data_IF_173066911116
#
_entry.id   IF_173066911116
#
_cell.length_a   1.000
_cell.length_b   1.000
_cell.length_c   1.000
_cell.angle_alpha   90.00
_cell.angle_beta   90.00
_cell.angle_gamma   90.00
#
_symmetry.space_group_name_H-M   'P 1'
#
loop_
_entity.id
_entity.type
_entity.pdbx_description
1 polymer ?
#
# COMPACT_ATOMS: atom_id res chain seq x y z
N UNK A 1 -74.74 70.44 41.49
CA UNK A 1 -73.75 69.28 41.41
C UNK A 1 -72.72 69.29 40.29
N UNK A 2 -71.18 69.66 40.83
CA UNK A 2 -70.21 70.14 40.12
C UNK A 2 -69.36 68.22 39.94
N UNK A 3 -69.41 68.21 38.83
CA UNK A 3 -68.16 67.04 38.28
C UNK A 3 -66.89 67.25 38.73
N UNK A 4 -66.46 66.56 39.79
CA UNK A 4 -65.07 66.66 40.41
C UNK A 4 -64.23 65.91 39.25
N UNK A 5 -62.91 66.52 38.54
CA UNK A 5 -62.02 65.77 37.94
C UNK A 5 -60.75 65.54 38.55
N UNK A 6 -60.51 64.04 39.00
CA UNK A 6 -59.23 64.36 40.02
C UNK A 6 -58.12 63.72 38.69
N UNK A 7 -57.27 64.47 38.88
CA UNK A 7 -56.29 64.45 37.83
C UNK A 7 -55.20 63.85 38.33
N UNK A 8 -55.23 62.53 38.14
CA UNK A 8 -53.54 62.01 39.09
C UNK A 8 -52.36 61.81 37.61
N UNK A 9 -51.37 62.54 37.61
CA UNK A 9 -50.36 62.99 37.23
C UNK A 9 -49.34 61.97 38.09
N UNK A 10 -48.94 60.69 36.99
CA UNK A 10 -48.00 59.72 37.18
C UNK A 10 -46.64 60.13 36.19
N UNK A 11 -45.63 59.61 36.93
CA UNK A 11 -44.30 59.53 35.97
C UNK A 11 -44.00 58.73 35.74
N UNK A 12 -43.82 57.82 34.42
CA UNK A 12 -43.57 56.70 33.69
C UNK A 12 -42.44 56.82 33.12
N UNK A 13 -41.25 55.74 32.71
CA UNK A 13 -40.40 55.29 32.30
C UNK A 13 -40.82 54.79 31.00
N UNK A 14 -40.05 55.15 30.32
CA UNK A 14 -40.31 54.31 28.79
C UNK A 14 -39.06 53.85 28.95
N UNK A 15 -38.66 52.23 28.20
CA UNK A 15 -37.65 51.56 28.10
C UNK A 15 -38.04 50.92 26.81
N UNK A 16 -36.80 50.40 26.24
CA UNK A 16 -37.07 49.64 24.98
C UNK A 16 -37.32 48.29 25.54
N UNK A 17 -38.52 47.58 24.56
CA UNK A 17 -38.61 45.99 25.37
C UNK A 17 -37.47 44.95 24.89
N UNK A 18 -36.95 45.49 23.55
CA UNK A 18 -35.73 44.73 23.07
C UNK A 18 -34.52 45.33 22.78
N UNK A 19 -33.29 45.04 23.63
CA UNK A 19 -32.21 45.13 23.20
C UNK A 19 -30.99 43.93 23.41
N UNK A 20 -30.12 44.31 22.37
CA UNK A 20 -29.19 43.53 22.01
C UNK A 20 -27.88 44.20 21.71
N UNK A 21 -27.15 43.07 21.88
CA UNK A 21 -25.59 43.12 22.04
C UNK A 21 -24.95 42.85 21.22
N UNK A 22 -24.36 43.21 19.98
CA UNK A 22 -23.98 43.07 19.15
C UNK A 22 -22.19 42.83 19.14
N UNK A 23 -22.02 41.65 19.01
CA UNK A 23 -20.12 40.92 19.51
C UNK A 23 -19.80 40.51 18.14
N UNK A 24 -18.39 40.92 18.05
CA UNK A 24 -17.09 40.30 17.01
C UNK A 24 -17.58 38.95 16.34
N UNK A 25 -18.01 38.75 15.34
CA UNK A 25 -18.09 37.40 15.07
C UNK A 25 -16.55 36.74 14.93
N UNK A 26 -15.93 37.69 14.75
CA UNK A 26 -14.49 37.09 14.30
C UNK A 26 -13.30 37.98 14.41
N UNK A 27 -11.83 37.76 15.51
CA UNK A 27 -11.01 38.34 15.42
C UNK A 27 -10.70 38.73 13.96
N UNK A 28 -10.68 40.37 13.84
CA UNK A 28 -9.51 40.73 12.96
C UNK A 28 -9.83 42.67 13.03
N UNK A 29 -9.53 43.14 12.11
CA UNK A 29 -9.18 44.90 11.93
C UNK A 29 -10.33 45.09 11.79
N UNK A 30 -10.91 46.22 12.33
CA UNK A 30 -12.09 46.70 11.82
C UNK A 30 -11.87 48.08 10.43
N UNK A 31 -12.43 47.99 9.69
CA UNK A 31 -12.16 48.98 8.65
C UNK A 31 -13.02 49.95 8.66
N UNK A 32 -14.28 49.92 8.50
CA UNK A 32 -15.59 50.75 8.39
C UNK A 32 -16.69 51.03 9.34
N UNK A 33 -16.81 51.97 10.03
CA UNK A 33 -18.01 51.95 11.23
C UNK A 33 -19.11 52.91 10.76
N UNK A 34 -19.78 52.64 10.28
CA UNK A 34 -21.14 53.10 9.61
C UNK A 34 -22.40 53.95 10.31
N UNK A 35 -22.21 53.93 11.71
CA UNK A 35 -22.95 54.53 12.61
C UNK A 35 -22.38 55.11 14.11
N UNK A 36 -22.97 55.57 14.83
CA UNK A 36 -22.47 56.12 16.05
C UNK A 36 -23.90 55.76 17.24
N UNK A 37 -23.23 56.54 18.50
CA UNK A 37 -24.33 56.39 19.29
C UNK A 37 -25.58 57.36 19.39
N UNK A 38 -26.64 57.11 19.01
CA UNK A 38 -27.61 57.84 18.58
C UNK A 38 -28.34 57.82 17.10
N UNK A 39 -27.94 56.70 16.47
CA UNK A 39 -28.38 56.41 15.29
C UNK A 39 -29.57 55.48 14.87
N UNK A 40 -30.30 55.79 13.94
CA UNK A 40 -31.44 54.94 14.17
C UNK A 40 -31.17 53.87 12.63
N UNK A 41 -30.89 52.87 12.83
CA UNK A 41 -31.07 51.86 11.65
C UNK A 41 -32.40 50.56 11.61
N UNK A 42 -31.92 50.27 10.50
CA UNK A 42 -32.87 49.18 10.02
C UNK A 42 -32.71 47.49 10.09
N UNK A 43 -33.41 46.82 10.16
CA UNK A 43 -32.93 45.43 10.06
C UNK A 43 -32.04 44.93 8.76
N UNK A 44 -31.06 44.65 8.89
CA UNK A 44 -30.23 43.80 7.41
C UNK A 44 -29.08 45.14 7.45
N UNK A 45 -28.76 46.47 8.05
CA UNK A 45 -28.10 47.58 7.86
C UNK A 45 -26.70 46.99 8.65
N UNK A 46 -25.38 47.65 7.59
CA UNK A 46 -24.33 46.80 7.53
C UNK A 46 -23.70 47.97 8.78
N UNK A 47 -23.36 47.90 10.10
CA UNK A 47 -23.02 48.79 10.80
C UNK A 47 -21.50 48.97 11.17
N UNK A 48 -20.63 47.65 11.21
CA UNK A 48 -19.07 47.71 10.97
C UNK A 48 -18.56 46.65 9.73
N UNK A 49 -17.56 47.16 9.19
CA UNK A 49 -17.09 46.29 8.48
C UNK A 49 -15.65 46.17 8.50
N UNK A 50 -15.34 44.41 8.30
CA UNK A 50 -13.87 44.41 8.27
C UNK A 50 -12.75 44.39 7.12
N UNK A 51 -11.67 44.54 7.62
CA UNK A 51 -10.26 44.56 6.48
C UNK A 51 -10.22 43.29 6.37
N UNK A 52 -10.93 43.23 4.83
CA UNK A 52 -11.08 41.61 4.40
C UNK A 52 -9.54 40.90 3.97
N UNK A 53 -8.16 42.14 3.76
CA UNK A 53 -6.87 41.76 2.89
C UNK A 53 -6.32 40.70 4.11
N UNK A 54 -6.70 40.47 5.59
CA UNK A 54 -6.16 39.90 6.24
C UNK A 54 -6.60 38.69 6.30
N UNK A 55 -7.69 38.76 6.33
CA UNK A 55 -8.76 37.60 5.92
C UNK A 55 -9.00 36.74 4.85
N UNK A 56 -8.52 37.29 3.92
CA UNK A 56 -7.85 36.57 2.40
C UNK A 56 -6.75 36.43 2.35
N UNK A 57 -6.06 36.44 2.75
CA UNK A 57 -4.24 36.13 3.14
C UNK A 57 -4.67 34.49 4.20
N UNK A 58 -5.18 34.75 5.16
CA UNK A 58 -5.56 33.08 6.04
C UNK A 58 -6.23 32.53 5.54
N UNK A 59 -7.06 32.83 4.41
CA UNK A 59 -8.03 31.74 3.73
C UNK A 59 -7.28 31.10 2.98
N UNK A 60 -6.13 32.14 1.93
CA UNK A 60 -5.36 31.67 0.93
C UNK A 60 -4.44 30.60 1.42
N UNK A 61 -3.70 31.25 2.66
CA UNK A 61 -2.46 30.23 3.70
C UNK A 61 -2.98 28.26 3.96
N UNK A 62 -4.69 28.54 4.34
CA UNK A 62 -5.43 27.51 4.80
C UNK A 62 -5.43 26.61 3.47
N UNK A 63 -6.25 27.23 2.47
CA UNK A 63 -6.61 26.76 1.40
C UNK A 63 -5.09 25.83 0.77
N UNK A 64 -3.80 26.66 0.55
CA UNK A 64 -2.57 25.88 0.34
C UNK A 64 -1.91 24.83 1.21
N UNK A 65 -2.47 24.69 2.32
CA UNK A 65 -1.96 23.72 3.65
C UNK A 65 -3.02 23.08 3.20
N UNK A 66 -4.13 22.95 2.74
CA UNK A 66 -5.03 22.03 2.56
C UNK A 66 -4.65 21.08 1.50
N UNK A 67 -4.56 21.71 0.65
CA UNK A 67 -4.12 20.99 -0.83
C UNK A 67 -2.68 20.20 -0.50
N UNK A 68 -1.78 20.94 -0.29
CA UNK A 68 -0.34 20.53 0.04
C UNK A 68 -0.51 18.74 1.00
N UNK A 69 -1.49 19.17 1.76
CA UNK A 69 -1.72 17.80 3.27
C UNK A 69 -2.28 16.70 2.22
N UNK A 70 -3.63 17.18 1.48
CA UNK A 70 -4.54 16.23 0.81
C UNK A 70 -3.32 15.91 -0.61
N UNK A 71 -2.55 16.71 -1.12
CA UNK A 71 -1.41 16.00 -2.16
C UNK A 71 -0.57 14.78 -2.04
N UNK A 72 -0.17 15.55 -0.56
CA UNK A 72 0.56 14.17 0.32
C UNK A 72 0.13 13.34 0.42
N UNK A 73 -0.88 12.94 1.40
CA UNK A 73 -1.95 12.19 1.50
C UNK A 73 -1.89 10.98 0.25
N UNK A 74 -2.38 11.40 -0.86
CA UNK A 74 -3.01 10.50 -2.02
C UNK A 74 -1.59 10.14 -2.05
N UNK A 75 -0.67 10.55 -2.55
CA UNK A 75 0.66 10.55 -3.36
C UNK A 75 1.13 9.13 -2.25
N UNK A 76 1.12 9.45 -1.19
CA UNK A 76 1.67 8.44 -0.02
C UNK A 76 0.97 7.29 0.06
N UNK A 77 -0.57 7.30 0.07
CA UNK A 77 -1.68 6.45 -0.07
C UNK A 77 -1.37 5.36 -1.63
N UNK A 78 -0.96 5.95 -2.15
CA UNK A 78 -0.61 5.70 -3.75
C UNK A 78 0.56 4.78 -4.02
N UNK A 79 1.51 5.17 -3.58
CA UNK A 79 3.16 4.73 -2.79
C UNK A 79 2.59 3.18 -2.38
N UNK A 80 1.82 3.26 -0.87
CA UNK A 80 1.39 2.47 -0.37
C UNK A 80 0.54 1.33 -1.21
N UNK A 81 -0.63 1.60 -1.98
CA UNK A 81 -0.93 0.66 -2.53
C UNK A 81 -0.45 -0.17 -3.65
N UNK A 82 0.90 0.54 -4.08
CA UNK A 82 1.57 0.04 -5.11
C UNK A 82 2.37 -0.91 -4.39
N UNK A 83 2.95 -0.71 -3.62
CA UNK A 83 3.96 -1.64 -2.55
C UNK A 83 3.26 -2.85 -2.14
N UNK A 84 2.02 -2.13 -1.55
CA UNK A 84 1.02 -3.79 -1.43
C UNK A 84 0.71 -4.19 -2.72
N UNK A 85 0.53 -4.13 -3.86
CA UNK A 85 0.44 -4.56 -4.86
C UNK A 85 1.41 -5.89 -5.31
N UNK A 86 3.20 -4.87 -5.01
CA UNK A 86 3.94 -5.55 -5.46
C UNK A 86 4.24 -6.83 -4.42
N UNK A 87 4.13 -6.90 -3.08
CA UNK A 87 4.37 -7.55 -2.00
C UNK A 87 3.52 -8.62 -2.56
N UNK A 88 2.10 -8.67 -2.71
CA UNK A 88 1.40 -9.69 -3.27
C UNK A 88 1.38 -10.40 -4.33
N UNK A 89 1.89 -10.03 -5.76
CA UNK A 89 2.68 -10.44 -6.74
C UNK A 89 3.76 -11.28 -6.19
N UNK A 90 4.78 -10.33 -5.78
CA UNK A 90 6.56 -11.54 -5.32
C UNK A 90 5.77 -12.91 -4.53
N UNK A 91 4.44 -12.79 -3.72
CA UNK A 91 4.58 -13.82 -2.58
C UNK A 91 3.27 -14.64 -3.60
N UNK A 92 2.57 -14.33 -4.84
CA UNK A 92 1.84 -15.48 -5.66
C UNK A 92 3.04 -16.03 -6.69
N UNK A 93 3.93 -14.97 -7.30
CA UNK A 93 5.31 -15.49 -7.99
C UNK A 93 5.96 -16.68 -6.81
N UNK A 94 6.69 -16.39 -5.77
CA UNK A 94 7.03 -17.17 -4.81
C UNK A 94 6.88 -18.42 -4.16
N UNK A 95 5.17 -18.58 -4.42
CA UNK A 95 4.51 -20.18 -4.60
C UNK A 95 4.44 -20.43 -5.52
N UNK A 96 4.07 -19.96 -6.51
CA UNK A 96 4.70 -20.79 -8.19
C UNK A 96 6.14 -21.30 -8.34
N UNK A 97 7.03 -20.67 -8.32
CA UNK A 97 8.34 -21.38 -8.24
C UNK A 97 8.96 -21.79 -7.16
N UNK A 98 8.67 -22.34 -5.58
CA UNK A 98 8.43 -23.14 -4.69
C UNK A 98 7.58 -24.59 -5.80
N UNK A 99 6.61 -24.78 -6.06
CA UNK A 99 6.35 -25.54 -6.58
C UNK A 99 6.64 -26.51 -8.14
N UNK A 100 7.17 -25.11 -8.71
CA UNK A 100 7.58 -25.96 -9.96
C UNK A 100 9.28 -26.29 -9.59
N UNK A 101 10.10 -25.62 -8.54
CA UNK A 101 11.52 -26.10 -8.17
C UNK A 101 11.34 -27.58 -7.88
N UNK A 102 10.10 -28.38 -6.94
CA UNK A 102 9.82 -29.21 -6.17
C UNK A 102 9.91 -30.01 -7.31
N UNK A 103 9.25 -29.99 -8.14
CA UNK A 103 8.73 -30.43 -9.72
C UNK A 103 9.64 -30.97 -10.23
N UNK A 104 11.11 -29.90 -10.71
CA UNK A 104 11.95 -29.95 -11.33
C UNK A 104 13.05 -30.69 -10.82
N UNK A 105 13.31 -30.69 -9.15
CA UNK A 105 13.56 -31.31 -8.85
C UNK A 105 13.23 -33.10 -8.39
N UNK A 106 12.04 -33.28 -8.40
CA UNK A 106 11.84 -34.77 -8.41
C UNK A 106 12.00 -35.09 -9.63
N UNK A 107 11.76 -34.18 -10.83
CA UNK A 107 12.09 -34.94 -12.40
C UNK A 107 13.60 -35.18 -12.48
N UNK A 108 14.44 -34.71 -11.65
CA UNK A 108 15.69 -34.82 -11.67
C UNK A 108 16.36 -35.80 -11.49
N UNK A 109 15.44 -36.06 -9.82
CA UNK A 109 15.77 -37.34 -9.22
C UNK A 109 15.38 -38.74 -10.30
N UNK A 110 14.52 -38.53 -10.71
CA UNK A 110 13.71 -40.04 -11.42
C UNK A 110 14.93 -40.00 -12.83
N UNK A 111 15.53 -38.67 -13.45
CA UNK A 111 16.48 -39.14 -14.63
C UNK A 111 17.39 -39.86 -14.03
N UNK A 112 18.31 -39.38 -12.62
CA UNK A 112 19.54 -39.99 -12.05
C UNK A 112 19.03 -41.41 -11.66
N UNK A 113 18.27 -41.49 -11.03
CA UNK A 113 17.61 -42.87 -10.58
C UNK A 113 17.59 -43.70 -12.18
N UNK A 114 16.66 -43.67 -13.22
CA UNK A 114 16.91 -44.22 -14.09
C UNK A 114 18.58 -44.44 -14.95
N UNK A 115 19.10 -43.10 -15.03
CA UNK A 115 20.28 -44.08 -15.64
C UNK A 115 20.87 -44.20 -14.80
N UNK A 116 21.72 -44.15 -13.46
CA UNK A 116 21.50 -44.96 -12.45
C UNK A 116 21.25 -46.43 -12.55
N UNK A 117 20.03 -46.80 -12.95
CA UNK A 117 18.97 -48.41 -12.83
C UNK A 117 19.78 -49.06 -14.37
N UNK A 118 19.88 -48.29 -15.41
CA UNK A 118 20.22 -48.62 -16.42
C UNK A 118 21.94 -48.84 -16.60
N UNK A 119 22.95 -48.35 -16.23
CA UNK A 119 24.20 -48.10 -16.21
C UNK A 119 24.40 -49.72 -15.34
N UNK A 120 23.72 -49.85 -14.14
CA UNK A 120 23.86 -51.41 -13.05
C UNK A 120 23.60 -52.21 -13.97
N UNK A 121 22.51 -52.84 -14.69
CA UNK A 121 21.58 -53.41 -15.49
C UNK A 121 22.97 -53.44 -16.69
N UNK A 122 23.07 -52.95 -17.29
CA UNK A 122 24.63 -53.35 -18.16
C UNK A 122 25.95 -53.67 -17.80
N UNK A 123 25.91 -53.05 -16.77
CA UNK A 123 27.40 -53.74 -15.89
C UNK A 123 27.19 -55.39 -15.62
N UNK A 124 26.01 -55.56 -14.91
CA UNK A 124 25.66 -57.10 -14.32
C UNK A 124 25.36 -57.84 -15.65
N UNK A 125 24.39 -57.18 -16.52
CA UNK A 125 24.70 -58.46 -17.85
C UNK A 125 26.17 -58.79 -18.03
N UNK A 126 27.24 -57.53 -18.33
CA UNK A 126 28.42 -58.01 -18.78
C UNK A 126 28.93 -58.78 -17.98
N UNK A 127 28.85 -58.48 -16.51
CA UNK A 127 29.73 -59.10 -15.93
C UNK A 127 28.96 -61.08 -15.62
N UNK A 128 27.73 -61.40 -15.77
CA UNK A 128 27.27 -62.23 -16.24
C UNK A 128 27.35 -63.20 -17.06
N UNK A 129 27.69 -62.57 -18.26
CA UNK A 129 28.21 -62.73 -19.64
C UNK A 129 29.68 -63.41 -19.41
N UNK A 130 30.18 -62.50 -18.62
CA UNK A 130 32.12 -62.91 -18.76
C UNK A 130 32.13 -63.64 -18.02
N UNK A 131 31.27 -64.00 -16.62
CA UNK A 131 31.88 -65.33 -16.20
C UNK A 131 31.35 -66.68 -16.56
N UNK A 132 30.01 -66.81 -17.41
CA UNK A 132 30.04 -67.49 -17.77
C UNK A 132 30.60 -68.24 -18.98
N UNK A 133 31.36 -67.03 -20.01
CA UNK A 133 32.18 -67.20 -20.93
C UNK A 133 33.44 -67.92 -20.73
N UNK A 134 33.92 -67.24 -19.18
CA UNK A 134 35.07 -67.60 -18.71
C UNK A 134 35.32 -69.28 -18.11
N UNK A 135 33.75 -69.86 -17.71
CA UNK A 135 33.80 -71.18 -16.96
C UNK A 135 33.63 -71.98 -18.27
N UNK A 136 32.80 -71.73 -19.48
CA UNK A 136 33.17 -72.43 -20.70
C UNK A 136 34.14 -72.62 -21.32
N UNK A 137 34.92 -71.68 -21.25
CA UNK A 137 36.50 -71.33 -21.42
C UNK A 137 37.15 -72.77 -20.44
N UNK A 138 36.99 -72.48 -19.57
CA UNK A 138 38.10 -73.37 -18.79
C UNK A 138 37.58 -75.10 -18.22
N UNK A 139 36.06 -75.11 -18.70
CA UNK A 139 35.71 -76.28 -19.05
C UNK A 139 36.32 -76.62 -20.45
N UNK A 140 36.26 -76.33 -21.60
CA UNK A 140 36.94 -76.60 -23.04
C UNK A 140 37.93 -77.39 -22.59
N UNK A 141 39.17 -76.13 -22.07
CA UNK A 141 40.38 -76.31 -21.49
C UNK A 141 40.97 -77.49 -21.07
N UNK A 142 39.88 -77.92 -20.32
CA UNK A 142 39.86 -79.24 -18.80
C UNK A 142 39.62 -80.18 -20.22
N UNK A 143 38.78 -80.11 -21.04
CA UNK A 143 38.35 -81.29 -22.05
C UNK A 143 39.64 -81.77 -22.86
N UNK A 144 39.84 -80.76 -23.48
CA UNK A 144 40.90 -80.68 -24.20
C UNK A 144 42.43 -81.42 -23.80
N UNK A 145 42.68 -80.87 -22.60
CA UNK A 145 43.72 -81.75 -21.86
C UNK A 145 43.51 -83.13 -21.45
N UNK A 146 41.74 -83.93 -22.12
CA UNK A 146 41.78 -85.38 -21.27
C UNK A 146 42.61 -86.00 -22.77
N UNK A 147 43.27 -87.04 -22.47
CA UNK A 147 43.78 -88.03 -23.36
C UNK A 147 42.47 -88.93 -23.87
N UNK A 148 41.55 -88.73 -23.56
CA UNK A 148 40.50 -89.55 -24.30
C UNK A 148 39.79 -88.61 -25.79
N UNK A 149 40.37 -87.35 -25.69
CA UNK A 149 39.68 -86.23 -26.50
C UNK A 149 39.86 -86.81 -28.09
N UNK A 150 39.41 -87.19 -28.72
CA UNK A 150 39.36 -87.77 -30.54
C UNK A 150 39.87 -86.41 -31.01
N UNK A 151 40.66 -86.58 -32.65
CA UNK A 151 41.50 -85.59 -32.74
C UNK A 151 40.18 -84.58 -33.68
N UNK A 152 39.17 -84.87 -33.83
CA UNK A 152 38.04 -84.31 -34.47
C UNK A 152 37.51 -83.37 -33.57
N UNK A 153 37.10 -83.71 -32.31
CA UNK A 153 36.99 -82.95 -30.91
C UNK A 153 37.14 -81.81 -30.34
N UNK A 154 38.69 -82.69 -30.75
CA UNK A 154 39.70 -81.13 -30.63
C UNK A 154 40.12 -80.15 -31.26
N UNK A 155 39.57 -80.14 -32.83
CA UNK A 155 39.21 -79.13 -33.33
C UNK A 155 37.87 -78.28 -33.25
N UNK A 156 37.05 -79.08 -32.63
CA UNK A 156 36.18 -78.10 -32.51
C UNK A 156 36.14 -77.30 -31.24
N UNK A 157 36.74 -77.95 -30.40
CA UNK A 157 37.17 -76.73 -29.03
C UNK A 157 37.79 -75.79 -28.92
N UNK A 158 38.40 -75.95 -29.94
CA UNK A 158 39.64 -74.53 -30.67
C UNK A 158 38.73 -73.69 -31.30
N UNK A 159 38.19 -74.51 -31.97
CA UNK A 159 37.07 -73.17 -32.89
C UNK A 159 36.09 -72.27 -31.71
N UNK A 160 35.69 -73.31 -30.45
CA UNK A 160 35.29 -72.63 -29.74
C UNK A 160 35.54 -72.07 -28.36
N UNK A 161 36.94 -72.31 -28.28
CA UNK A 161 37.83 -71.09 -27.64
C UNK A 161 38.28 -69.90 -28.40
N UNK A 162 38.12 -70.11 -29.51
CA UNK A 162 38.19 -68.98 -30.57
C UNK A 162 37.01 -67.99 -30.63
N UNK A 163 35.74 -68.61 -30.20
CA UNK A 163 34.64 -67.86 -30.39
C UNK A 163 34.40 -67.55 -29.27
N UNK A 164 34.95 -67.81 -28.26
CA UNK A 164 34.66 -67.44 -26.56
C UNK A 164 35.86 -66.24 -26.73
N UNK A 165 36.93 -66.14 -27.15
CA UNK A 165 37.98 -65.34 -27.08
C UNK A 165 37.29 -63.74 -27.88
N UNK A 166 36.42 -63.84 -29.17
CA UNK A 166 36.07 -63.16 -29.26
C UNK A 166 34.94 -62.55 -28.89
N UNK A 167 34.05 -63.21 -28.30
CA UNK A 167 32.98 -62.77 -27.58
C UNK A 167 33.67 -61.76 -26.15
N UNK A 168 34.75 -62.37 -25.70
CA UNK A 168 35.08 -61.68 -24.24
C UNK A 168 35.48 -60.41 -24.83
N UNK A 169 36.47 -60.52 -26.20
CA UNK A 169 37.15 -59.22 -26.37
C UNK A 169 35.75 -58.01 -26.81
N UNK A 170 34.32 -58.68 -27.39
CA UNK A 170 33.33 -58.19 -28.00
C UNK A 170 32.78 -57.44 -26.47
N UNK A 171 32.66 -58.00 -25.11
CA UNK A 171 32.56 -57.54 -23.96
C UNK A 171 33.20 -56.11 -23.53
N UNK A 172 34.65 -56.55 -23.53
CA UNK A 172 35.35 -55.59 -23.19
C UNK A 172 34.88 -54.09 -24.28
N UNK A 173 34.92 -54.71 -25.46
CA UNK A 173 34.29 -53.57 -25.88
C UNK A 173 33.39 -52.37 -25.79
N UNK A 174 32.29 -53.10 -25.58
CA UNK A 174 30.98 -53.24 -25.23
C UNK A 174 31.03 -52.04 -23.68
N UNK A 175 31.61 -52.51 -22.91
CA UNK A 175 32.04 -52.25 -21.56
C UNK A 175 32.46 -50.64 -21.96
N UNK A 176 34.04 -50.76 -22.45
CA UNK A 176 34.70 -49.53 -23.01
C UNK A 176 33.43 -48.09 -23.15
N UNK A 177 32.99 -48.44 -24.18
CA UNK A 177 31.55 -47.90 -24.47
C UNK A 177 30.60 -47.51 -23.95
N UNK A 178 29.78 -48.14 -23.19
CA UNK A 178 28.90 -47.98 -22.24
C UNK A 178 28.32 -46.85 -21.67
N UNK A 179 29.21 -46.34 -21.17
CA UNK A 179 29.21 -44.21 -20.70
C UNK A 179 28.92 -43.64 -21.76
N UNK A 180 29.09 -43.96 -23.16
CA UNK A 180 28.99 -43.06 -24.68
C UNK A 180 28.04 -43.23 -25.47
N UNK A 181 27.06 -44.48 -24.80
CA UNK A 181 26.26 -45.02 -25.63
C UNK A 181 24.61 -43.82 -25.97
N UNK A 182 24.24 -43.63 -26.78
CA UNK A 182 22.85 -42.81 -27.49
C UNK A 182 22.01 -42.51 -26.01
N UNK A 183 21.93 -43.23 -25.39
CA UNK A 183 21.04 -43.05 -24.07
C UNK A 183 21.52 -42.92 -23.12
N UNK A 184 22.57 -42.88 -22.60
CA UNK A 184 22.83 -42.17 -22.13
C UNK A 184 23.58 -40.74 -22.01
N UNK A 185 24.57 -40.32 -23.11
CA UNK A 185 24.37 -39.32 -23.33
C UNK A 185 23.35 -38.27 -23.69
N UNK A 186 21.90 -39.10 -24.16
CA UNK A 186 20.80 -38.04 -24.19
C UNK A 186 20.58 -37.70 -23.02
N UNK A 187 20.27 -39.12 -21.85
CA UNK A 187 20.05 -38.69 -20.63
C UNK A 187 20.27 -37.77 -19.43
N UNK A 188 22.21 -37.79 -19.78
CA UNK A 188 23.44 -36.59 -19.04
C UNK A 188 22.58 -35.46 -19.80
N UNK A 189 22.44 -34.81 -21.29
CA UNK A 189 21.87 -33.95 -21.70
C UNK A 189 20.41 -33.11 -20.59
N UNK A 190 19.45 -34.32 -20.77
CA UNK A 190 18.42 -33.76 -20.64
C UNK A 190 18.40 -33.39 -18.63
N UNK A 191 19.35 -34.12 -17.94
CA UNK A 191 19.61 -34.01 -16.51
C UNK A 191 20.98 -32.39 -16.51
N UNK A 192 21.47 -32.19 -17.59
CA UNK A 192 21.61 -30.91 -17.13
C UNK A 192 20.84 -29.55 -17.73
N UNK A 193 19.90 -29.97 -18.55
CA UNK A 193 19.12 -28.95 -19.06
C UNK A 193 17.88 -28.58 -17.96
N UNK A 194 17.59 -29.87 -17.23
CA UNK A 194 16.75 -29.56 -16.02
C UNK A 194 17.37 -29.20 -14.71
N UNK A 195 19.03 -29.09 -14.77
CA UNK A 195 19.71 -28.34 -13.43
C UNK A 195 20.18 -26.75 -13.95
N UNK A 196 19.92 -26.55 -15.67
CA UNK A 196 19.62 -24.92 -15.87
C UNK A 196 18.82 -24.49 -15.76
N UNK A 197 17.34 -24.95 -15.65
CA UNK A 197 15.89 -24.59 -15.39
C UNK A 197 15.84 -24.58 -14.04
N UNK A 198 16.57 -25.49 -13.20
CA UNK A 198 16.57 -24.96 -11.68
C UNK A 198 17.29 -23.89 -11.10
N UNK A 199 18.43 -23.91 -11.90
CA UNK A 199 19.14 -22.73 -11.24
C UNK A 199 18.34 -21.45 -12.11
N UNK A 200 17.61 -21.16 -13.11
CA UNK A 200 17.45 -20.13 -13.68
C UNK A 200 15.81 -19.86 -12.65
N UNK A 201 15.20 -20.62 -12.28
CA UNK A 201 13.84 -20.57 -11.33
C UNK A 201 14.59 -19.87 -9.79
N UNK A 202 15.72 -20.53 -9.50
CA UNK A 202 16.17 -20.58 -8.49
C UNK A 202 17.00 -18.83 -7.78
N UNK A 203 17.55 -18.37 -9.56
CA UNK A 203 17.72 -16.78 -9.74
C UNK A 203 16.59 -16.03 -9.46
N UNK A 204 15.65 -16.37 -9.95
CA UNK A 204 14.12 -15.71 -10.32
C UNK A 204 13.77 -15.42 -8.96
N UNK A 205 13.20 -16.92 -8.04
CA UNK A 205 12.95 -16.72 -6.58
C UNK A 205 13.87 -15.53 -5.77
N UNK A 206 14.98 -15.71 -5.84
CA UNK A 206 16.09 -14.64 -5.27
C UNK A 206 15.50 -13.33 -5.51
N UNK A 207 15.43 -12.68 -6.82
CA UNK A 207 14.99 -11.53 -6.69
C UNK A 207 13.40 -11.16 -6.54
N UNK A 208 12.17 -12.16 -6.60
CA UNK A 208 10.89 -12.20 -5.86
C UNK A 208 11.05 -12.21 -4.32
N UNK A 209 12.26 -12.58 -3.78
CA UNK A 209 12.69 -12.54 -1.75
C UNK A 209 12.89 -11.51 -1.85
N UNK A 210 13.94 -10.75 -2.58
CA UNK A 210 14.21 -8.99 -2.85
C UNK A 210 13.15 -8.17 -2.87
N UNK A 211 12.68 -8.02 -3.64
CA UNK A 211 11.22 -7.42 -4.01
C UNK A 211 10.31 -7.49 -3.14
N UNK A 212 10.16 -8.64 -2.54
CA UNK A 212 9.17 -9.12 -1.09
C UNK A 212 9.71 -7.78 -0.02
N UNK A 213 10.91 -8.01 0.29
CA UNK A 213 11.31 -7.05 1.26
C UNK A 213 11.44 -5.98 1.06
N UNK A 214 11.82 -5.23 -0.19
CA UNK A 214 11.67 -4.39 -0.23
C UNK A 214 10.23 -3.38 -0.70
N UNK A 215 9.52 -4.18 -0.67
CA UNK A 215 7.83 -3.94 -0.91
C UNK A 215 7.52 -3.89 0.13
N UNK A 216 7.79 -5.17 1.84
CA UNK A 216 7.70 -5.12 3.19
C UNK A 216 8.01 -3.98 3.73
N UNK A 217 9.40 -2.92 3.44
CA UNK A 217 9.97 -1.99 3.84
C UNK A 217 9.52 -0.49 3.48
N UNK A 218 8.67 -0.77 2.73
CA UNK A 218 7.80 0.63 2.11
C UNK A 218 6.66 0.51 2.06
N UNK A 219 5.80 -0.42 2.97
CA UNK A 219 4.49 -0.46 3.19
C UNK A 219 4.29 0.35 4.32
N UNK A 220 3.26 1.01 4.80
CA UNK A 220 3.15 2.09 5.95
C UNK A 220 2.42 0.88 6.80
N UNK A 221 2.75 1.24 8.21
CA UNK A 221 2.05 0.29 9.42
C UNK A 221 0.81 1.21 9.74
N UNK A 222 -0.30 0.85 10.08
CA UNK A 222 -1.92 1.57 10.83
C UNK A 222 -1.31 2.67 11.31
N UNK A 223 -0.23 3.12 12.16
CA UNK A 223 -0.21 4.22 12.69
C UNK A 223 0.51 5.18 11.51
N UNK A 224 1.16 5.04 11.04
CA UNK A 224 1.93 5.72 9.78
C UNK A 224 0.47 6.33 8.99
N UNK A 225 -0.15 5.26 8.59
CA UNK A 225 -1.59 5.42 7.61
C UNK A 225 -2.16 6.24 8.64
N UNK A 226 -2.75 6.51 9.96
CA UNK A 226 -3.76 7.49 9.97
C UNK A 226 -3.15 8.61 10.56
N UNK A 227 -1.57 8.98 10.72
CA UNK A 227 -1.05 10.13 11.12
C UNK A 227 -1.41 10.88 9.95
N UNK A 228 -0.97 10.30 8.49
CA UNK A 228 -1.06 11.31 7.16
C UNK A 228 -2.41 11.47 7.04
N UNK A 229 -4.02 10.28 7.21
CA UNK A 229 -5.11 10.63 7.48
C UNK A 229 -5.51 12.07 8.43
N UNK A 230 -4.56 12.09 9.73
CA UNK A 230 -4.82 13.01 10.65
C UNK A 230 -4.64 14.33 10.04
N UNK A 231 -3.10 14.49 9.59
CA UNK A 231 -2.74 15.77 9.11
C UNK A 231 -3.66 16.25 7.88
N UNK A 232 -4.08 15.69 7.22
CA UNK A 232 -4.85 15.88 6.34
C UNK A 232 -6.55 16.40 6.56
N UNK A 233 -6.49 15.62 7.66
CA UNK A 233 -8.53 16.31 8.28
C UNK A 233 -7.96 17.34 9.23
N UNK A 234 -6.67 17.84 9.35
CA UNK A 234 -6.37 18.62 10.22
C UNK A 234 -6.36 19.98 9.18
N UNK A 235 -5.29 19.97 8.76
CA UNK A 235 -5.54 20.76 7.24
C UNK A 235 -6.69 21.33 6.68
N UNK A 236 -7.98 20.26 6.67
CA UNK A 236 -9.18 20.36 6.10
C UNK A 236 -10.28 21.15 6.96
N UNK A 237 -9.68 20.85 8.55
CA UNK A 237 -10.49 21.76 9.64
C UNK A 237 -10.51 22.95 9.96
N UNK A 238 -8.67 23.24 9.75
CA UNK A 238 -8.10 24.85 9.78
C UNK A 238 -8.73 25.23 8.20
N UNK A 239 -8.70 24.93 7.14
CA UNK A 239 -9.40 25.43 6.45
C UNK A 239 -11.06 26.01 6.26
N UNK A 240 -11.30 25.00 6.68
CA UNK A 240 -13.08 25.41 6.91
C UNK A 240 -12.90 26.09 8.20
N UNK A 241 -12.35 26.30 9.39
CA UNK A 241 -12.61 27.13 9.99
C UNK A 241 -12.14 29.15 9.55
N UNK A 242 -11.00 28.79 8.26
CA UNK A 242 -10.67 30.18 7.82
C UNK A 242 -11.61 30.84 6.94
N UNK A 243 -12.13 29.85 6.28
CA UNK A 243 -13.34 29.96 5.43
C UNK A 243 -14.73 30.59 6.21
N UNK A 244 -15.11 30.10 7.37
CA UNK A 244 -16.13 30.47 8.15
C UNK A 244 -15.72 31.72 8.86
N UNK A 245 -14.24 32.40 9.08
CA UNK A 245 -14.36 33.30 9.48
C UNK A 245 -13.96 34.54 8.56
N UNK A 246 -13.85 34.20 7.39
CA UNK A 246 -13.75 35.02 6.08
C UNK A 246 -15.19 35.10 5.36
N UNK A 247 -16.01 34.45 5.53
CA UNK A 247 -17.52 34.74 5.28
C UNK A 247 -18.01 35.75 6.32
N UNK A 248 -17.67 35.10 7.68
CA UNK A 248 -18.19 35.68 9.03
C UNK A 248 -17.75 37.46 9.08
N UNK A 249 -16.81 37.64 8.61
CA UNK A 249 -16.24 39.15 7.99
C UNK A 249 -16.52 39.43 7.31
N UNK A 250 -16.72 38.95 5.99
CA UNK A 250 -17.30 39.65 4.80
C UNK A 250 -18.88 39.85 5.33
N UNK A 251 -19.66 39.56 5.99
CA UNK A 251 -21.08 39.90 6.33
C UNK A 251 -20.68 41.13 7.12
N UNK A 252 -19.90 41.32 7.58
CA UNK A 252 -19.48 42.54 8.47
C UNK A 252 -20.58 42.32 10.15
N UNK A 253 -20.40 43.12 10.71
CA UNK A 253 -21.68 43.30 11.84
C UNK A 253 -22.89 44.05 11.13
N UNK A 254 -24.14 43.54 11.26
CA UNK A 254 -25.03 43.77 10.60
C UNK A 254 -26.65 43.96 11.78
N UNK A 255 -27.26 44.70 11.73
CA UNK A 255 -28.60 45.34 13.16
C UNK A 255 -29.82 44.23 12.64
N UNK A 256 -30.20 43.38 13.33
CA UNK A 256 -30.78 42.47 13.49
C UNK A 256 -32.39 42.71 13.67
N UNK A 257 -32.43 44.14 13.83
CA UNK A 257 -33.76 44.80 14.00
C UNK A 257 -33.89 46.22 13.68
N UNK A 258 -34.92 46.87 13.38
CA UNK A 258 -34.86 48.34 13.20
C UNK A 258 -34.89 48.88 15.12
N UNK A 259 -33.90 49.90 15.26
CA UNK A 259 -33.92 50.61 15.98
C UNK A 259 -32.81 51.34 16.62
N UNK A 260 -32.13 51.47 17.88
CA UNK A 260 -31.19 52.82 17.88
C UNK A 260 -30.36 52.74 18.54
N UNK A 261 -28.92 53.14 17.98
CA UNK A 261 -27.57 52.45 18.23
C UNK A 261 -27.60 53.32 19.66
N UNK A 262 -27.52 52.47 20.81
CA UNK A 262 -27.47 53.19 22.25
C UNK A 262 -25.64 53.44 22.85
N UNK A 263 -24.96 52.02 22.32
CA UNK A 263 -23.45 51.92 22.27
C UNK A 263 -22.66 51.93 21.33
N UNK A 264 -21.63 52.75 20.67
CA UNK A 264 -20.62 51.76 19.69
C UNK A 264 -19.18 51.81 20.29
N UNK A 265 -18.79 50.82 20.48
CA UNK A 265 -17.50 50.62 21.24
C UNK A 265 -16.28 50.73 20.28
N UNK A 266 -16.92 50.49 18.91
CA UNK A 266 -15.57 49.75 17.84
C UNK A 266 -15.00 50.92 17.17
N UNK A 267 -13.53 50.74 16.64
CA UNK A 267 -12.52 52.12 16.35
C UNK A 267 -12.24 51.39 14.80
N UNK A 268 -12.36 52.74 14.03
CA UNK A 268 -12.34 52.29 12.35
C UNK A 268 -10.58 52.22 12.47
N UNK A 269 -9.71 50.83 11.83
CA UNK A 269 -8.39 50.81 11.66
C UNK A 269 -8.01 49.66 13.13
N UNK A 270 -9.09 50.04 14.21
CA UNK A 270 -8.39 48.98 15.67
C UNK A 270 -8.70 47.44 15.17
N UNK A 271 -7.78 46.39 16.19
CA UNK A 271 -8.16 45.21 16.17
C UNK A 271 -9.22 44.60 17.12
N UNK A 272 -10.36 43.65 16.73
CA UNK A 272 -11.05 43.21 17.94
C UNK A 272 -10.86 41.60 18.06
N UNK A 273 -10.93 41.44 19.12
CA UNK A 273 -11.01 39.84 19.81
C UNK A 273 -12.67 39.19 18.86
N UNK A 274 -12.54 38.08 18.86
CA UNK A 274 -13.99 37.21 18.79
C UNK A 274 -14.08 37.33 20.07
N UNK A 275 -16.05 37.39 19.97
CA UNK A 275 -16.93 37.77 21.22
C UNK A 275 -16.58 39.40 22.05
N UNK A 276 -16.04 40.31 21.01
CA UNK A 276 -15.54 41.48 21.61
C UNK A 276 -17.18 42.38 21.38
N UNK A 277 -17.62 42.88 22.51
CA UNK A 277 -18.62 43.45 22.36
C UNK A 277 -18.96 44.96 21.65
N UNK A 278 -19.55 45.25 21.07
CA UNK A 278 -19.17 46.42 19.63
C UNK A 278 -20.28 47.37 19.23
N UNK A 279 -21.38 47.41 19.74
CA UNK A 279 -22.40 47.96 19.47
C UNK A 279 -23.97 47.38 20.31
N UNK A 280 -24.47 48.33 20.87
CA UNK A 280 -25.56 47.58 21.63
C UNK A 280 -26.88 48.84 20.79
N UNK A 281 -27.63 47.90 20.70
CA UNK A 281 -28.91 48.05 19.87
C UNK A 281 -30.39 47.82 20.85
N UNK A 282 -30.87 48.99 20.58
CA UNK A 282 -32.50 49.23 21.26
C UNK A 282 -33.33 49.38 20.50
N UNK A 283 -34.56 48.43 20.53
CA UNK A 283 -35.50 48.73 19.57
C UNK A 283 -36.45 50.19 19.26
N UNK A 284 -36.87 50.42 18.70
CA UNK A 284 -37.61 51.78 18.66
C UNK A 284 -39.25 51.28 18.41
N UNK A 285 -39.25 50.42 18.22
CA UNK A 285 -40.80 50.04 17.70
C UNK A 285 -41.39 49.35 19.04
N UNK A 286 -40.70 48.59 19.74
CA UNK A 286 -41.16 47.78 21.34
C UNK A 286 -40.90 48.51 21.82
N UNK A 287 -41.54 49.63 22.64
CA UNK A 287 -41.45 49.92 24.13
C UNK A 287 -42.15 50.01 25.30
N UNK A 288 -41.79 49.28 26.36
CA UNK A 288 -42.29 49.14 27.81
C UNK A 288 -43.16 50.29 28.46
N UNK A 289 -43.92 50.98 29.14
CA UNK A 289 -44.03 52.05 30.07
C UNK A 289 -44.33 51.51 30.83
N UNK A 290 -43.13 51.65 31.86
CA UNK A 290 -43.16 51.07 33.63
C UNK A 290 -43.74 52.43 34.50
N UNK A 291 -44.95 52.82 35.08
CA UNK A 291 -45.19 53.33 36.10
C UNK A 291 -44.94 53.24 37.17
N UNK A 292 -44.66 54.15 38.16
CA UNK A 292 -44.46 54.08 39.31
C UNK A 292 -45.70 54.29 40.14
N UNK A 293 -46.61 53.43 40.68
CA UNK A 293 -47.82 53.49 41.20
C UNK A 293 -47.40 54.18 42.77
#
# INVERSE_FOLDING_TARGET
RGDIEENVSTSGKVASEEKEILFAPVGGRLSEINVAAGDAVKAGDVLMTYDMEQMEERLQEATLQQTKSSASYNSTMTENSKSQAKLNEANTNLAVLDQQLADYKAYLKELQDKLAKSQRETQRQLSEESYELSRKSADLSKELQDSATSADRAKEINKELQDISASQARNSYVQSIAGSSDYVVNMQNEIASVQEHITECENYKAQMQSQKSTSESTILNGYQSTGYAADRDLAQLTYKEAEEQYYSAKKGIVADFDGIVTECTGVSGASVAEGAQLITLESSNNVKVTFDA
#
